data_IF_172416822409
#
_entry.id   IF_172416822409
#
_cell.length_a   1.000
_cell.length_b   1.000
_cell.length_c   1.000
_cell.angle_alpha   90.00
_cell.angle_beta   90.00
_cell.angle_gamma   90.00
#
_symmetry.space_group_name_H-M   'P 1'
#
loop_
_entity.id
_entity.type
_entity.pdbx_description
1 polymer ?
#
# COMPACT_ATOMS: atom_id res chain seq x y z
N UNK A 1 11.89 9.80 1.01
CA UNK A 1 10.44 9.68 0.66
C UNK A 1 10.33 10.56 -1.13
N UNK A 2 10.40 12.01 -0.62
CA UNK A 2 9.70 12.97 -1.90
C UNK A 2 10.39 12.26 -3.59
N UNK A 3 11.64 12.10 -3.46
CA UNK A 3 12.54 11.39 -4.58
C UNK A 3 12.43 10.65 -4.90
N UNK A 4 11.89 9.56 -4.19
CA UNK A 4 12.11 7.95 -4.07
C UNK A 4 10.58 7.80 -4.78
N UNK A 5 9.63 9.00 -4.44
CA UNK A 5 8.00 8.55 -5.14
C UNK A 5 8.30 9.64 -6.02
N UNK A 6 8.43 10.26 -6.79
CA UNK A 6 8.47 11.00 -7.53
C UNK A 6 9.31 9.88 -9.07
N UNK A 7 10.42 8.97 -8.77
CA UNK A 7 11.07 7.99 -9.14
C UNK A 7 10.23 6.89 -9.55
N UNK A 8 9.24 6.52 -8.53
CA UNK A 8 8.20 5.82 -8.94
C UNK A 8 7.24 6.03 -9.60
N UNK A 9 6.77 7.34 -9.20
CA UNK A 9 5.48 7.76 -10.09
C UNK A 9 6.11 7.91 -11.86
N UNK A 10 7.14 8.26 -12.43
CA UNK A 10 7.92 8.28 -13.42
C UNK A 10 7.94 6.72 -14.23
N UNK A 11 7.96 6.29 -13.52
CA UNK A 11 8.26 4.37 -13.76
C UNK A 11 6.68 3.63 -14.10
N UNK A 12 5.49 4.14 -13.41
CA UNK A 12 4.26 4.38 -13.64
C UNK A 12 3.67 4.90 -14.69
N UNK A 13 3.65 6.07 -14.88
CA UNK A 13 3.39 6.39 -16.10
C UNK A 13 3.85 6.02 -17.77
N UNK A 14 4.98 5.30 -17.76
CA UNK A 14 4.93 4.53 -18.35
C UNK A 14 4.80 3.00 -19.36
N UNK A 15 4.02 2.99 -18.35
CA UNK A 15 2.86 1.79 -18.77
C UNK A 15 1.37 1.90 -19.05
N UNK A 16 1.22 0.94 -19.64
CA UNK A 16 -0.28 1.43 -20.75
C UNK A 16 -1.28 1.09 -19.65
N UNK A 17 -1.02 0.37 -18.04
CA UNK A 17 -1.66 -0.19 -16.99
C UNK A 17 -1.24 0.36 -16.33
N UNK A 18 -1.55 0.76 -15.22
CA UNK A 18 -1.11 1.27 -13.70
C UNK A 18 -0.43 -0.18 -13.41
N UNK A 19 0.83 -0.39 -12.59
CA UNK A 19 1.23 -1.46 -12.66
C UNK A 19 0.65 -1.95 -11.15
N UNK A 20 0.97 -3.38 -10.48
CA UNK A 20 0.21 -3.60 -9.06
C UNK A 20 1.48 -2.90 -8.07
N UNK A 21 1.11 -2.09 -6.93
CA UNK A 21 2.14 -1.52 -6.62
C UNK A 21 1.87 -2.26 -5.15
N UNK A 22 2.49 -2.98 -4.45
CA UNK A 22 3.20 -3.63 -2.97
C UNK A 22 3.63 -2.19 -2.49
N UNK A 23 3.58 -2.17 -0.86
CA UNK A 23 3.87 -1.65 -0.07
C UNK A 23 4.53 -2.69 1.57
N UNK A 24 5.62 -2.61 1.57
CA UNK A 24 6.32 -3.17 2.74
C UNK A 24 6.50 -2.36 3.70
N UNK A 25 5.40 -2.77 4.77
CA UNK A 25 5.03 -1.62 5.96
C UNK A 25 4.26 -2.29 7.24
N UNK A 26 4.49 -1.76 8.42
CA UNK A 26 4.08 -2.09 9.59
C UNK A 26 3.01 -1.14 9.99
N UNK A 27 3.55 0.30 9.36
CA UNK A 27 2.79 1.97 10.08
C UNK A 27 1.71 1.90 9.46
N UNK A 28 0.90 1.80 10.37
CA UNK A 28 -1.00 2.28 9.69
C UNK A 28 -0.80 3.39 8.89
N UNK A 29 -0.43 4.66 9.76
CA UNK A 29 0.01 6.41 8.82
C UNK A 29 0.20 6.18 7.71
N UNK A 30 1.26 5.06 7.41
CA UNK A 30 2.29 5.18 5.97
C UNK A 30 1.23 4.43 4.88
N UNK A 31 0.45 3.28 5.11
CA UNK A 31 -0.62 2.70 4.33
C UNK A 31 -1.51 3.29 4.27
N UNK A 32 -2.16 4.51 4.89
CA UNK A 32 -3.17 4.99 5.33
C UNK A 32 -3.22 6.18 3.66
N UNK A 33 -1.91 6.77 4.08
CA UNK A 33 -1.96 7.78 3.13
C UNK A 33 -1.35 6.97 1.48
N UNK A 34 -0.92 5.70 1.67
CA UNK A 34 -0.57 5.34 0.24
C UNK A 34 -2.65 5.05 0.11
N UNK A 35 -3.33 4.45 0.51
CA UNK A 35 -4.67 4.02 0.17
C UNK A 35 -5.58 5.16 -0.10
N UNK A 36 -5.21 6.25 0.74
CA UNK A 36 -6.06 7.46 0.51
C UNK A 36 -5.70 8.57 -1.18
N UNK A 37 -4.67 8.24 -1.35
CA UNK A 37 -4.41 8.65 -2.84
C UNK A 37 -4.23 7.47 -3.36
N UNK A 38 -4.44 6.23 -3.79
CA UNK A 38 -4.69 5.15 -4.75
C UNK A 38 -3.12 4.91 -5.04
N UNK A 39 -2.47 4.53 -4.13
CA UNK A 39 -0.91 4.57 -4.44
C UNK A 39 -0.25 2.71 -4.38
N UNK A 40 -1.32 2.35 -3.51
CA UNK A 40 -1.08 0.70 -3.56
C UNK A 40 -2.30 0.06 -3.81
N UNK A 41 -1.96 -1.41 -4.18
CA UNK A 41 -2.98 -2.49 -4.27
C UNK A 41 -2.50 -3.58 -3.02
N UNK A 42 -1.27 -3.43 -2.75
CA UNK A 42 -0.80 -4.67 -1.58
C UNK A 42 -0.02 -3.99 -0.41
N UNK A 43 -0.99 -4.24 0.95
CA UNK A 43 0.00 -3.90 2.30
C UNK A 43 0.94 -5.61 2.07
N UNK A 44 2.04 -5.69 2.29
CA UNK A 44 2.76 -6.42 2.94
C UNK A 44 3.24 -5.73 4.80
N UNK A 45 2.74 -7.21 4.98
CA UNK A 45 3.41 -6.47 6.70
C UNK A 45 3.72 -7.56 7.53
N UNK A 46 5.16 -7.37 7.66
CA UNK A 46 5.67 -8.32 8.12
C UNK A 46 5.51 -9.14 9.73
N UNK A 47 4.23 -8.06 10.56
CA UNK A 47 3.47 -8.05 11.83
C UNK A 47 2.49 -9.08 11.62
N UNK A 48 2.36 -9.30 10.29
CA UNK A 48 1.01 -10.24 9.94
C UNK A 48 -0.53 -9.26 10.87
N UNK A 49 -0.53 -7.86 10.44
CA UNK A 49 -1.60 -7.01 11.10
C UNK A 49 -1.34 -6.78 12.88
N UNK A 50 -0.34 -7.25 13.49
CA UNK A 50 -0.32 -7.64 14.76
C UNK A 50 0.19 -6.49 15.70
N UNK A 51 1.28 -5.93 14.87
CA UNK A 51 1.54 -4.54 15.46
C UNK A 51 0.27 -3.23 15.44
N UNK A 52 -0.40 -3.13 14.51
CA UNK A 52 -1.50 -2.30 14.46
C UNK A 52 -2.62 -2.84 13.99
N UNK A 53 -3.10 -3.63 14.86
CA UNK A 53 -4.92 -4.13 14.46
C UNK A 53 -5.69 -3.10 13.27
N UNK A 54 -5.49 -1.62 13.77
CA UNK A 54 -6.84 -1.14 12.99
C UNK A 54 -6.11 -0.50 11.84
N UNK A 55 -4.95 -1.33 11.37
CA UNK A 55 -4.67 -0.94 9.45
C UNK A 55 -5.28 -1.92 9.01
N UNK A 56 -6.24 -3.21 9.50
CA UNK A 56 -6.93 -3.81 8.48
C UNK A 56 -8.47 -3.36 8.21
N UNK A 57 -8.97 -2.22 9.02
CA UNK A 57 -9.70 -1.16 8.16
C UNK A 57 -9.59 -0.31 7.04
N UNK A 58 -8.36 -0.38 6.68
CA UNK A 58 -8.06 0.52 5.54
C UNK A 58 -7.95 -0.53 4.37
N UNK A 59 -7.63 -2.26 4.76
CA UNK A 59 -8.28 -2.98 3.49
C UNK A 59 -9.50 -2.86 2.40
N UNK A 60 -10.56 -2.32 3.39
CA UNK A 60 -11.88 -2.35 2.97
C UNK A 60 -12.13 -1.15 2.73
N UNK A 61 -12.21 -0.14 1.42
CA UNK A 61 -12.39 1.11 1.05
C UNK A 61 -13.93 0.91 0.27
N UNK A 62 -14.72 2.04 0.08
CA UNK A 62 -16.30 1.98 -0.47
C UNK A 62 -15.95 1.02 -1.70
N UNK A 63 -15.28 0.56 -2.82
CA UNK A 63 -14.97 0.19 -4.12
C UNK A 63 -14.10 -0.64 -4.62
N UNK A 64 -12.89 -0.99 -3.62
CA UNK A 64 -11.95 -1.33 -3.49
C UNK A 64 -11.49 -2.45 -2.43
N UNK A 65 -10.71 -3.50 -2.63
CA UNK A 65 -10.17 -4.59 -1.65
C UNK A 65 -8.88 -4.39 -2.35
N UNK A 66 -7.52 -4.30 -1.16
CA UNK A 66 -6.51 -4.58 -1.36
C UNK A 66 -6.20 -6.09 -0.67
N UNK A 67 -5.17 -6.52 -1.36
CA UNK A 67 -4.60 -7.73 -1.26
C UNK A 67 -3.34 -7.38 0.42
N UNK A 68 -3.41 -8.49 0.82
CA UNK A 68 -2.60 -8.66 2.03
C UNK A 68 -1.84 -9.89 2.30
N UNK A 69 -0.55 -9.42 2.59
CA UNK A 69 0.23 -10.63 2.96
C UNK A 69 0.91 -10.70 4.13
N UNK A 70 0.64 -11.63 4.80
CA UNK A 70 0.79 -11.76 6.59
C UNK A 70 1.58 -12.67 6.45
N UNK A 71 2.66 -12.34 6.85
CA UNK A 71 4.21 -13.07 7.32
C UNK A 71 4.42 -13.84 8.65
N UNK A 72 4.66 -15.28 8.87
CA UNK A 72 4.36 -15.59 10.20
C UNK A 72 6.01 -15.32 10.78
#
# INVERSE_FOLDING_TARGET
FQKEWNDIKNKIVKCDAKPIISIDTINYNVFKECVDNDLVDILNDISACTNNPEIIKLLKKKNKFYSVVLMH
#
